data_IF_593234938788
#
_entry.id   IF_593234938788
#
_cell.length_a   1.000
_cell.length_b   1.000
_cell.length_c   1.000
_cell.angle_alpha   90.00
_cell.angle_beta   90.00
_cell.angle_gamma   90.00
#
_symmetry.space_group_name_H-M   'P 1'
#
loop_
_entity.id
_entity.type
_entity.pdbx_description
1 polymer ?
#
# COMPACT_ATOMS: atom_id res chain seq x y z
N UNK A 1 23.22 88.73 -11.22
CA UNK A 1 25.01 88.79 -10.63
C UNK A 1 25.35 87.44 -10.13
N UNK A 2 26.14 87.13 -10.49
CA UNK A 2 26.67 85.68 -10.46
C UNK A 2 27.95 86.18 -9.19
N UNK A 3 28.31 85.31 -8.05
CA UNK A 3 28.67 85.69 -6.73
C UNK A 3 30.12 84.64 -7.23
N UNK A 4 31.32 85.42 -7.43
CA UNK A 4 32.39 85.11 -7.26
C UNK A 4 32.79 83.96 -5.93
N UNK A 5 32.91 83.00 -6.23
CA UNK A 5 34.19 82.13 -5.09
C UNK A 5 35.22 82.06 -5.71
N UNK A 6 35.90 82.48 -4.05
CA UNK A 6 37.51 82.67 -3.95
C UNK A 6 38.29 81.43 -3.35
N UNK A 7 39.13 80.77 -3.64
CA UNK A 7 39.95 79.69 -3.37
C UNK A 7 40.98 79.99 -3.87
N UNK A 8 42.18 80.47 -2.79
CA UNK A 8 43.82 79.93 -3.02
C UNK A 8 43.88 80.99 -4.17
N UNK A 9 43.69 82.82 -4.04
CA UNK A 9 43.94 83.61 -5.27
C UNK A 9 44.01 83.48 -6.43
N UNK A 10 43.47 82.71 -7.17
CA UNK A 10 43.06 81.96 -8.54
C UNK A 10 41.59 83.07 -8.89
N UNK A 11 41.63 83.93 -9.82
CA UNK A 11 40.20 84.28 -10.39
C UNK A 11 39.56 82.88 -11.38
N UNK A 12 39.17 82.09 -11.00
CA UNK A 12 38.16 80.90 -12.23
C UNK A 12 37.07 81.69 -12.65
N UNK A 13 36.68 82.29 -13.96
CA UNK A 13 35.58 82.68 -14.71
C UNK A 13 34.70 81.16 -14.54
N UNK A 14 33.54 80.69 -14.49
CA UNK A 14 32.13 80.43 -14.32
C UNK A 14 32.87 79.34 -15.33
N UNK A 15 33.34 79.60 -16.74
CA UNK A 15 33.08 78.55 -17.58
C UNK A 15 34.57 77.67 -17.51
N UNK A 16 35.42 78.15 -16.42
CA UNK A 16 36.74 77.15 -16.37
C UNK A 16 36.73 76.37 -14.97
N UNK A 17 35.74 76.53 -14.60
CA UNK A 17 35.07 75.69 -13.48
C UNK A 17 33.63 75.07 -13.95
N UNK A 18 33.35 75.02 -14.87
CA UNK A 18 32.36 73.90 -16.02
C UNK A 18 33.21 72.80 -16.36
N UNK A 19 34.11 73.11 -17.50
CA UNK A 19 34.80 72.95 -17.64
C UNK A 19 35.87 71.70 -16.67
N UNK A 20 36.31 72.35 -16.43
CA UNK A 20 36.96 71.46 -14.77
C UNK A 20 36.24 70.09 -14.04
N UNK A 21 34.88 70.26 -13.94
CA UNK A 21 33.67 69.57 -13.67
C UNK A 21 33.45 68.84 -14.28
N UNK A 22 33.22 69.04 -15.82
CA UNK A 22 33.27 68.19 -17.32
C UNK A 22 34.37 67.13 -16.87
N UNK A 23 35.68 67.81 -17.15
CA UNK A 23 36.14 66.61 -17.31
C UNK A 23 36.87 65.54 -15.95
N UNK A 24 36.43 66.19 -14.76
CA UNK A 24 36.67 65.26 -13.98
C UNK A 24 35.57 64.29 -13.67
N UNK A 25 34.13 64.55 -14.05
CA UNK A 25 33.23 63.54 -14.26
C UNK A 25 33.53 62.66 -15.52
N UNK A 26 34.09 63.02 -16.61
CA UNK A 26 34.55 62.11 -17.90
C UNK A 26 35.71 61.41 -17.42
N UNK A 27 36.57 61.79 -16.29
CA UNK A 27 37.83 60.74 -15.61
C UNK A 27 37.21 59.90 -15.31
N UNK A 28 36.17 59.98 -14.22
CA UNK A 28 35.69 59.05 -13.17
C UNK A 28 34.94 58.17 -14.06
N UNK A 29 33.99 58.60 -14.87
CA UNK A 29 33.32 58.03 -15.82
C UNK A 29 34.17 56.95 -16.67
N UNK A 30 35.30 57.14 -16.74
CA UNK A 30 36.34 56.12 -17.72
C UNK A 30 36.96 55.48 -16.85
N UNK A 31 37.51 55.82 -15.61
CA UNK A 31 38.15 55.16 -14.19
C UNK A 31 36.41 53.67 -13.73
N UNK A 32 35.18 54.27 -13.78
CA UNK A 32 34.57 53.17 -13.18
C UNK A 32 34.06 52.08 -14.80
N UNK A 33 34.71 52.71 -15.59
CA UNK A 33 34.18 51.68 -17.09
C UNK A 33 35.63 51.09 -17.09
N UNK A 34 36.84 50.72 -16.55
CA UNK A 34 37.51 50.29 -16.58
C UNK A 34 37.91 49.61 -15.45
N UNK A 35 37.47 49.52 -14.11
CA UNK A 35 36.92 49.08 -13.12
C UNK A 35 36.53 47.15 -13.97
N UNK A 36 37.26 46.10 -13.52
CA UNK A 36 37.25 45.10 -13.06
C UNK A 36 35.86 44.94 -12.64
N UNK A 37 34.72 43.95 -13.65
CA UNK A 37 33.45 43.72 -13.50
C UNK A 37 33.76 42.54 -12.57
N UNK A 38 33.09 42.45 -10.96
CA UNK A 38 33.89 41.46 -10.51
C UNK A 38 33.00 40.36 -10.92
N UNK A 39 33.68 38.98 -11.59
CA UNK A 39 33.00 37.77 -11.57
C UNK A 39 31.52 37.72 -11.24
N UNK A 40 30.17 37.51 -11.70
CA UNK A 40 28.85 37.12 -10.85
C UNK A 40 29.14 36.07 -9.51
N UNK A 41 28.93 36.90 -8.67
CA UNK A 41 29.39 36.24 -7.49
C UNK A 41 28.29 35.02 -7.63
N UNK A 42 28.74 33.93 -7.77
CA UNK A 42 28.86 32.49 -7.95
C UNK A 42 27.62 32.64 -6.60
N UNK A 43 26.76 32.92 -6.59
CA UNK A 43 26.01 32.50 -5.68
C UNK A 43 26.29 30.93 -5.48
N UNK A 44 26.34 30.31 -4.70
CA UNK A 44 26.23 29.17 -4.47
C UNK A 44 24.08 29.28 -4.63
N UNK A 45 23.72 28.64 -6.02
CA UNK A 45 22.72 27.94 -6.05
C UNK A 45 23.13 26.99 -5.10
N UNK A 46 23.57 26.23 -4.07
CA UNK A 46 22.42 25.11 -3.95
C UNK A 46 21.05 24.81 -5.08
N UNK A 47 21.69 24.37 -6.07
CA UNK A 47 20.87 23.37 -6.47
C UNK A 47 20.03 22.85 -5.31
N UNK A 48 18.97 23.36 -4.87
CA UNK A 48 18.66 22.45 -3.73
C UNK A 48 18.20 21.27 -4.32
N UNK A 49 18.95 20.42 -3.66
CA UNK A 49 18.97 18.72 -3.88
C UNK A 49 17.45 19.32 -3.63
N UNK A 50 16.71 19.52 -5.10
CA UNK A 50 15.36 18.34 -4.88
C UNK A 50 15.73 17.00 -4.52
N UNK A 51 15.41 16.92 -3.43
CA UNK A 51 15.31 15.32 -2.59
C UNK A 51 13.66 15.15 -3.40
N UNK A 52 14.69 14.42 -4.62
CA UNK A 52 13.25 13.40 -4.95
C UNK A 52 12.87 12.58 -4.35
N UNK A 53 11.29 13.00 -4.58
CA UNK A 53 9.93 12.51 -3.00
C UNK A 53 10.06 11.11 -3.32
N UNK A 54 10.76 10.31 -2.58
CA UNK A 54 10.94 8.90 -2.18
C UNK A 54 9.41 8.51 -3.11
N UNK A 55 8.91 7.52 -3.77
CA UNK A 55 8.22 6.79 -5.08
C UNK A 55 7.95 5.55 -4.42
N UNK A 56 6.44 5.57 -3.90
CA UNK A 56 6.17 4.15 -3.34
C UNK A 56 5.32 3.46 -4.44
N UNK A 57 5.44 2.37 -4.40
CA UNK A 57 4.81 1.04 -5.25
C UNK A 57 3.67 0.36 -4.15
N UNK A 58 2.06 0.93 -4.68
CA UNK A 58 1.75 -0.10 -3.71
C UNK A 58 1.41 -1.35 -4.52
N UNK A 59 1.43 -2.25 -3.57
CA UNK A 59 0.97 -3.62 -4.03
C UNK A 59 0.18 -4.59 -3.48
N UNK A 60 -0.58 -4.87 -4.56
CA UNK A 60 -2.30 -5.39 -4.14
C UNK A 60 -2.17 -6.98 -4.53
N UNK A 61 -1.92 -7.83 -3.96
CA UNK A 61 -2.30 -9.03 -3.97
C UNK A 61 -3.51 -9.53 -4.16
N UNK A 62 -3.71 -9.70 -5.58
CA UNK A 62 -5.45 -10.15 -6.00
C UNK A 62 -5.86 -11.30 -6.82
N UNK A 63 -7.35 -11.40 -6.03
CA UNK A 63 -7.86 -12.60 -7.03
C UNK A 63 -9.39 -12.46 -6.65
N UNK A 64 -10.60 -12.37 -7.61
CA UNK A 64 -11.75 -11.86 -7.45
C UNK A 64 -11.99 -10.89 -6.05
N UNK A 65 -11.89 -9.58 -6.66
CA UNK A 65 -12.31 -8.73 -5.34
C UNK A 65 -12.36 -7.40 -6.38
N UNK A 66 -13.36 -7.45 -7.59
CA UNK A 66 -13.33 -6.60 -8.28
C UNK A 66 -13.82 -5.72 -7.64
N UNK A 67 -14.88 -5.53 -6.71
CA UNK A 67 -16.16 -4.65 -6.36
C UNK A 67 -15.09 -3.84 -5.30
N UNK A 68 -14.05 -4.56 -4.59
CA UNK A 68 -13.40 -4.09 -3.44
C UNK A 68 -12.31 -2.90 -4.27
N UNK A 69 -11.60 -3.39 -5.25
CA UNK A 69 -10.93 -2.63 -6.36
C UNK A 69 -11.33 -1.71 -7.09
N UNK A 70 -12.79 -1.67 -7.08
CA UNK A 70 -13.45 -0.21 -7.44
C UNK A 70 -13.73 0.40 -6.15
N UNK A 71 -13.41 0.27 -5.05
CA UNK A 71 -13.86 1.17 -3.87
C UNK A 71 -12.31 1.59 -3.51
N UNK A 72 -11.50 0.96 -3.82
CA UNK A 72 -10.14 0.84 -3.19
C UNK A 72 -9.20 1.96 -4.32
N UNK A 73 -9.22 1.86 -5.64
CA UNK A 73 -8.65 3.09 -6.70
C UNK A 73 -8.60 4.15 -6.01
N UNK A 74 -9.88 4.42 -6.17
CA UNK A 74 -10.48 6.11 -6.07
C UNK A 74 -10.04 6.39 -4.72
N UNK A 75 -10.68 5.59 -3.93
CA UNK A 75 -10.02 5.87 -2.29
C UNK A 75 -8.29 6.25 -2.29
N UNK A 76 -7.53 5.46 -2.34
CA UNK A 76 -6.59 5.35 -2.08
C UNK A 76 -5.72 6.82 -3.18
N UNK A 77 -6.56 6.83 -4.18
CA UNK A 77 -5.47 7.84 -4.65
C UNK A 77 -6.18 9.65 -3.97
N UNK A 78 -7.10 9.53 -3.82
CA UNK A 78 -7.99 10.61 -2.89
C UNK A 78 -6.68 10.87 -1.67
N UNK A 79 -6.61 9.48 -0.72
CA UNK A 79 -6.12 9.60 0.37
C UNK A 79 -4.43 9.97 -0.05
N UNK A 80 -3.79 9.24 -0.64
CA UNK A 80 -2.07 9.38 -0.91
C UNK A 80 -1.85 11.42 -1.93
N UNK A 81 -2.70 11.50 -2.64
CA UNK A 81 -2.79 12.91 -2.63
C UNK A 81 -2.84 13.58 -1.81
N UNK A 82 -3.72 13.77 -0.42
CA UNK A 82 -3.48 14.95 0.14
C UNK A 82 -2.51 14.88 1.19
N UNK A 83 -1.56 13.26 0.88
CA UNK A 83 -0.34 13.75 1.33
C UNK A 83 0.93 14.15 1.10
N UNK A 84 0.85 14.04 -0.61
CA UNK A 84 1.66 14.47 -1.35
C UNK A 84 2.69 13.59 -1.51
N UNK A 85 2.25 12.19 -1.73
CA UNK A 85 3.20 11.21 -1.70
C UNK A 85 3.16 10.72 -3.22
N UNK A 86 4.27 11.19 -3.90
CA UNK A 86 4.73 10.23 -5.48
C UNK A 86 4.24 8.41 -5.24
N UNK A 87 3.21 8.15 -6.20
CA UNK A 87 2.81 6.86 -6.02
C UNK A 87 2.05 5.82 -7.07
N UNK A 88 2.11 4.81 -7.27
CA UNK A 88 1.63 4.33 -8.21
C UNK A 88 1.08 2.71 -8.04
N UNK A 89 -0.04 2.52 -8.31
CA UNK A 89 -0.77 1.23 -7.01
C UNK A 89 -0.61 0.11 -8.80
N UNK A 90 0.09 -1.35 -8.09
CA UNK A 90 0.19 -2.27 -8.87
C UNK A 90 -0.78 -3.46 -8.21
N UNK A 91 -1.89 -4.02 -8.93
CA UNK A 91 -2.43 -5.25 -9.10
C UNK A 91 -1.94 -6.34 -9.46
N UNK A 92 -1.11 -7.24 -8.43
CA UNK A 92 -0.85 -8.40 -8.67
C UNK A 92 -1.90 -9.69 -9.00
N UNK A 93 -2.62 -9.77 -9.92
CA UNK A 93 -3.47 -10.80 -10.00
C UNK A 93 -2.92 -12.12 -10.13
N UNK A 94 -3.08 -13.01 -9.06
CA UNK A 94 -3.01 -14.34 -9.59
C UNK A 94 -4.13 -15.27 -10.38
N UNK A 95 -3.49 -15.54 -11.41
CA UNK A 95 -4.17 -15.93 -12.53
C UNK A 95 -4.35 -17.72 -12.44
N UNK A 96 -3.31 -18.56 -11.82
CA UNK A 96 -3.44 -20.12 -11.90
C UNK A 96 -4.41 -20.50 -10.85
N UNK A 97 -4.83 -21.83 -11.12
CA UNK A 97 -5.28 -22.46 -10.33
C UNK A 97 -5.27 -22.85 -8.64
N UNK A 98 -3.99 -22.76 -8.21
CA UNK A 98 -3.57 -23.04 -6.67
C UNK A 98 -4.64 -21.93 -5.95
N UNK A 99 -3.92 -22.43 -4.78
CA UNK A 99 -4.77 -21.75 -3.69
C UNK A 99 -4.41 -20.09 -3.49
N UNK A 100 -4.72 -19.18 -3.28
CA UNK A 100 -4.58 -17.61 -2.85
C UNK A 100 -3.10 -17.79 -2.18
N UNK A 101 -2.04 -16.99 -2.29
CA UNK A 101 -0.68 -16.90 -1.84
C UNK A 101 -0.19 -15.52 -2.24
N UNK A 102 -0.65 -15.03 -0.78
CA UNK A 102 -0.54 -13.34 -0.60
C UNK A 102 0.81 -12.86 -0.82
N UNK A 103 1.66 -13.81 -0.05
CA UNK A 103 3.38 -13.43 0.31
C UNK A 103 3.96 -13.35 -0.95
N UNK A 104 3.68 -14.75 -1.89
CA UNK A 104 4.30 -14.63 -3.26
C UNK A 104 4.04 -13.78 -4.25
N UNK A 105 2.86 -13.31 -4.36
CA UNK A 105 2.38 -12.36 -5.21
C UNK A 105 2.99 -10.49 -4.44
N UNK A 106 2.95 -10.60 -3.39
CA UNK A 106 3.91 -9.21 -2.81
C UNK A 106 5.30 -9.84 -3.78
N UNK A 107 6.12 -10.86 -3.20
CA UNK A 107 7.50 -11.09 -4.15
C UNK A 107 7.42 -10.51 -5.02
N UNK A 108 6.62 -11.00 -6.12
CA UNK A 108 6.43 -10.62 -7.44
C UNK A 108 5.91 -9.17 -7.80
N UNK A 109 5.54 -8.65 -6.98
CA UNK A 109 4.76 -7.09 -7.51
C UNK A 109 6.66 -6.64 -6.89
N UNK A 110 7.40 -6.89 -5.59
CA UNK A 110 8.27 -6.37 -5.24
C UNK A 110 9.52 -6.45 -6.77
N UNK A 111 9.20 -7.56 -7.31
CA UNK A 111 10.20 -7.42 -8.43
C UNK A 111 10.18 -6.93 -9.24
N UNK A 112 8.80 -7.01 -10.13
CA UNK A 112 8.43 -6.45 -11.20
C UNK A 112 8.72 -4.18 -10.71
N UNK A 113 8.45 -3.97 -9.84
CA UNK A 113 8.35 -2.63 -9.67
C UNK A 113 9.97 -2.36 -9.23
N UNK A 114 10.96 -2.82 -9.05
CA UNK A 114 12.41 -2.84 -9.12
C UNK A 114 12.90 -1.67 -9.42
N UNK A 115 12.76 -1.67 -11.08
CA UNK A 115 13.26 0.01 -11.24
C UNK A 115 12.87 1.45 -11.26
N UNK A 116 12.34 1.46 -10.69
CA UNK A 116 11.60 2.89 -10.25
C UNK A 116 11.00 3.49 -8.55
N UNK A 117 11.01 2.33 -7.89
CA UNK A 117 9.92 2.54 -6.54
C UNK A 117 11.05 2.37 -5.71
N UNK A 118 11.23 3.31 -4.35
CA UNK A 118 12.12 3.46 -3.18
C UNK A 118 11.51 2.78 -2.29
N UNK A 119 10.13 2.51 -1.99
CA UNK A 119 10.06 1.53 -1.11
C UNK A 119 8.68 1.22 -1.19
N UNK A 120 7.95 0.04 -0.78
CA UNK A 120 6.44 -0.98 -1.18
C UNK A 120 5.72 -0.74 0.19
N UNK A 121 4.26 -0.57 -0.29
CA UNK A 121 2.95 -0.94 0.87
C UNK A 121 2.93 -2.06 0.91
N UNK A 122 3.37 -3.62 0.99
CA UNK A 122 2.31 -4.42 1.02
C UNK A 122 0.27 -4.05 1.46
N UNK A 123 -0.43 -4.06 0.52
CA UNK A 123 -1.94 -3.48 0.87
C UNK A 123 -3.08 -4.81 0.37
N UNK A 124 -3.77 -4.83 1.28
CA UNK A 124 -5.02 -5.55 1.21
C UNK A 124 -6.12 -4.77 0.35
N UNK A 125 -6.74 -4.96 -0.50
CA UNK A 125 -7.44 -4.45 -1.36
C UNK A 125 -8.78 -3.68 -0.56
N UNK A 126 -9.66 -4.35 0.39
CA UNK A 126 -10.40 -4.19 1.33
C UNK A 126 -10.03 -3.85 3.00
N UNK A 127 -9.09 -3.13 2.81
CA UNK A 127 -8.92 -2.40 4.12
C UNK A 127 -8.31 -0.52 3.48
N UNK A 128 -9.43 -0.25 4.18
CA UNK A 128 -9.00 1.41 3.33
C UNK A 128 -9.07 2.32 4.86
N UNK A 129 -7.86 2.98 4.71
CA UNK A 129 -7.65 4.27 5.72
C UNK A 129 -8.54 5.19 5.93
N UNK A 130 -9.04 5.25 7.06
CA UNK A 130 -9.84 6.32 6.64
C UNK A 130 -9.41 7.84 7.70
N UNK A 131 -8.40 7.96 8.68
CA UNK A 131 -7.64 8.71 8.89
C UNK A 131 -6.46 9.34 8.53
N UNK A 132 -6.40 10.09 8.02
CA UNK A 132 -5.51 11.07 7.48
C UNK A 132 -4.37 11.49 8.16
N UNK A 133 -4.13 10.98 9.67
CA UNK A 133 -2.87 10.39 9.98
C UNK A 133 -1.99 9.93 10.09
N UNK A 134 -2.87 8.77 9.27
CA UNK A 134 -1.82 6.99 8.82
C UNK A 134 -1.11 7.90 7.64
N UNK A 135 0.21 7.92 7.92
CA UNK A 135 1.13 8.97 6.96
C UNK A 135 1.77 7.61 6.30
N UNK A 136 1.63 7.04 5.05
CA UNK A 136 2.48 5.93 4.49
C UNK A 136 4.09 6.85 3.77
N UNK A 137 4.39 7.52 4.49
CA UNK A 137 5.80 7.67 4.26
C UNK A 137 6.78 6.84 4.00
N UNK A 138 7.96 7.43 3.58
CA UNK A 138 9.49 6.46 3.29
C UNK A 138 9.71 5.79 4.98
N UNK A 139 9.87 4.38 5.07
CA UNK A 139 10.24 3.73 6.64
C UNK A 139 11.56 3.58 6.28
N UNK A 140 11.97 5.21 6.88
CA UNK A 140 13.48 5.32 6.73
C UNK A 140 14.39 4.08 7.62
N UNK A 141 13.94 4.33 9.18
CA UNK A 141 14.61 3.17 10.08
C UNK A 141 14.29 2.07 10.19
N UNK A 142 13.21 1.71 9.57
CA UNK A 142 12.81 0.18 9.48
C UNK A 142 10.73 0.06 9.29
N UNK A 143 10.53 -0.75 8.88
CA UNK A 143 8.84 -1.11 8.24
C UNK A 143 7.91 -0.16 8.97
N UNK A 144 7.24 0.22 8.65
CA UNK A 144 5.86 0.78 9.04
C UNK A 144 4.68 0.12 8.79
N UNK A 145 4.18 -0.40 9.73
CA UNK A 145 2.58 -1.48 9.78
C UNK A 145 1.71 -0.04 10.07
N UNK A 146 0.99 0.10 9.15
CA UNK A 146 -0.29 1.52 9.11
C UNK A 146 -1.40 0.84 9.92
N UNK A 147 -1.97 -0.75 9.61
CA UNK A 147 -2.49 -1.03 10.03
C UNK A 147 -3.07 -1.52 11.64
N UNK A 148 -2.27 -1.02 12.55
CA UNK A 148 -1.75 -1.35 13.80
C UNK A 148 -3.01 -2.32 14.48
N UNK A 149 -2.54 -2.95 15.56
CA UNK A 149 -2.84 -4.15 16.37
C UNK A 149 -4.20 -2.95 17.20
N UNK A 150 -3.84 -2.15 17.52
CA UNK A 150 -4.70 -1.16 18.06
C UNK A 150 -6.19 -0.71 17.62
N UNK A 151 -5.92 -0.43 16.48
CA UNK A 151 -6.93 0.41 15.28
C UNK A 151 -7.65 -0.47 14.38
N UNK A 152 -6.78 -1.57 13.92
CA UNK A 152 -7.48 -3.06 13.22
C UNK A 152 -8.34 -3.39 13.31
N UNK A 153 -9.31 -3.37 12.79
CA UNK A 153 -11.01 -3.40 13.35
C UNK A 153 -11.11 -4.96 13.47
N UNK A 154 -10.02 -5.98 13.61
CA UNK A 154 -9.75 -7.73 13.45
C UNK A 154 -8.81 -8.18 14.73
N UNK A 155 -7.65 -7.67 14.01
CA UNK A 155 -6.44 -8.40 14.22
C UNK A 155 -5.84 -7.78 15.45
N UNK A 156 -5.61 -8.11 17.11
CA UNK A 156 -5.20 -7.23 17.75
C UNK A 156 -4.23 -7.60 18.96
N UNK A 157 -3.31 -8.98 18.18
CA UNK A 157 -2.81 -9.21 19.22
C UNK A 157 -0.64 -8.94 18.35
N UNK A 158 -0.07 -8.62 19.19
CA UNK A 158 1.28 -7.51 19.11
C UNK A 158 1.85 -8.16 18.43
N UNK A 159 2.21 -9.24 17.87
CA UNK A 159 2.95 -9.54 16.93
C UNK A 159 2.40 -9.54 15.38
N UNK A 160 1.27 -8.86 15.20
CA UNK A 160 0.08 -8.24 13.94
C UNK A 160 0.98 -7.44 13.03
N UNK A 161 1.38 -7.71 12.08
CA UNK A 161 2.03 -7.00 10.52
C UNK A 161 1.19 -7.05 9.19
N UNK A 162 0.07 -8.01 9.34
CA UNK A 162 -1.25 -7.87 8.00
C UNK A 162 -1.69 -6.89 7.66
N UNK A 163 -2.54 -6.94 7.02
CA UNK A 163 -3.11 -6.04 6.35
C UNK A 163 -2.63 -4.64 5.62
N UNK A 164 -1.66 -3.78 6.09
CA UNK A 164 -0.74 -2.60 5.82
C UNK A 164 0.35 -2.54 6.26
N UNK A 165 1.01 -2.84 5.50
CA UNK A 165 2.78 -2.71 5.76
C UNK A 165 3.58 -1.79 5.15
N UNK A 166 4.30 -1.05 5.43
CA UNK A 166 5.28 -0.40 4.13
C UNK A 166 6.97 -0.83 4.46
N UNK A 167 7.65 -0.95 4.04
CA UNK A 167 8.72 -1.74 3.68
C UNK A 167 9.65 -0.85 2.82
N UNK A 168 10.75 -0.45 3.19
CA UNK A 168 12.21 -0.10 2.03
C UNK A 168 12.40 -1.12 1.04
N UNK A 169 12.75 -0.91 0.00
CA UNK A 169 13.56 -1.86 -0.52
C UNK A 169 14.61 -2.72 -0.34
N UNK A 170 15.65 -1.60 0.74
CA UNK A 170 16.47 -2.81 1.34
C UNK A 170 16.48 -3.26 2.51
N UNK A 171 15.55 -2.83 3.30
CA UNK A 171 15.09 -3.56 3.90
C UNK A 171 14.11 -4.96 3.77
N UNK A 172 13.69 -5.08 2.46
CA UNK A 172 13.02 -6.38 2.32
C UNK A 172 13.71 -6.97 1.69
N UNK A 173 15.00 -6.34 0.56
CA UNK A 173 15.98 -7.36 0.65
C UNK A 173 16.96 -8.12 1.52
N UNK A 174 17.07 -7.52 2.54
CA UNK A 174 17.73 -7.70 3.51
C UNK A 174 17.18 -8.94 4.35
N UNK A 175 15.82 -8.61 4.54
CA UNK A 175 15.04 -10.29 5.03
C UNK A 175 14.66 -10.93 3.92
N UNK A 176 15.23 -11.32 2.69
CA UNK A 176 15.27 -11.73 1.35
C UNK A 176 13.34 -11.99 1.26
N UNK A 177 12.71 -10.87 1.18
CA UNK A 177 11.15 -10.71 1.03
C UNK A 177 10.36 -12.19 2.11
N UNK A 178 9.12 -12.12 1.66
CA UNK A 178 8.47 -13.32 2.09
C UNK A 178 8.92 -14.55 1.71
N UNK A 179 8.05 -15.25 2.57
CA UNK A 179 8.19 -16.79 2.54
C UNK A 179 7.45 -17.23 1.35
N UNK A 180 7.11 -17.92 0.43
CA UNK A 180 6.42 -18.53 -0.86
C UNK A 180 5.47 -19.83 -0.46
N UNK A 181 5.76 -20.28 0.64
CA UNK A 181 5.45 -21.42 0.94
C UNK A 181 3.59 -21.51 1.63
N UNK A 182 3.54 -20.05 1.75
CA UNK A 182 1.91 -19.88 2.10
C UNK A 182 0.82 -19.80 1.07
N UNK A 183 0.20 -21.30 1.02
CA UNK A 183 -0.85 -21.25 -0.10
C UNK A 183 -2.07 -20.94 0.80
N UNK A 184 -3.10 -20.22 0.49
CA UNK A 184 -4.27 -20.29 1.71
C UNK A 184 -4.26 -19.24 2.72
N UNK A 185 -5.20 -19.08 3.58
CA UNK A 185 -5.51 -18.06 4.54
C UNK A 185 -4.30 -17.91 5.44
N UNK A 186 -3.51 -17.58 5.91
CA UNK A 186 -2.99 -17.32 7.06
C UNK A 186 -1.11 -17.19 7.77
N UNK A 187 -0.90 -16.84 8.55
CA UNK A 187 0.62 -17.17 9.18
C UNK A 187 1.58 -16.19 8.22
N UNK A 188 1.66 -16.44 7.30
CA UNK A 188 2.31 -15.43 5.95
C UNK A 188 3.00 -13.95 6.42
N UNK A 189 2.54 -13.11 7.56
CA UNK A 189 2.59 -11.98 7.76
C UNK A 189 3.19 -12.36 8.96
N UNK A 190 2.82 -13.19 10.20
CA UNK A 190 3.45 -13.94 11.23
C UNK A 190 4.64 -14.20 11.32
N UNK A 191 5.30 -15.39 9.79
CA UNK A 191 6.52 -15.68 9.51
C UNK A 191 7.39 -14.07 8.61
N UNK A 192 7.06 -13.88 8.25
CA UNK A 192 7.78 -12.52 8.10
C UNK A 192 8.01 -11.60 9.31
N UNK A 193 7.10 -11.17 10.29
CA UNK A 193 7.21 -10.45 11.44
C UNK A 193 8.62 -11.32 11.77
N UNK A 194 8.73 -12.81 11.71
CA UNK A 194 10.11 -13.08 12.70
C UNK A 194 11.27 -12.96 11.10
N UNK A 195 11.32 -13.20 9.95
CA UNK A 195 12.27 -12.51 9.42
C UNK A 195 12.84 -10.66 9.67
N UNK A 196 11.52 -10.48 9.94
CA UNK A 196 12.06 -8.74 10.34
C UNK A 196 12.78 -9.03 11.79
N UNK A 197 12.60 -9.54 12.58
CA UNK A 197 13.07 -9.87 14.07
C UNK A 197 14.40 -10.16 13.78
N UNK A 198 14.52 -10.95 12.97
CA UNK A 198 16.14 -12.17 12.64
C UNK A 198 16.72 -11.15 12.12
N UNK A 199 16.67 -10.26 11.47
CA UNK A 199 17.20 -9.18 10.39
C UNK A 199 17.73 -8.29 12.00
N UNK A 200 17.17 -8.13 12.97
CA UNK A 200 17.38 -6.85 13.88
C UNK A 200 16.35 -5.46 13.33
N UNK A 201 15.26 -5.82 12.61
CA UNK A 201 14.52 -4.53 12.16
C UNK A 201 13.55 -3.93 13.41
N UNK A 202 13.25 -3.06 13.60
CA UNK A 202 12.02 -2.88 14.73
C UNK A 202 10.94 -2.47 13.61
N UNK A 203 9.83 -2.73 13.85
CA UNK A 203 8.27 -2.66 13.06
C UNK A 203 7.88 -1.07 14.18
N UNK A 204 7.44 -0.33 13.22
CA UNK A 204 6.92 1.33 13.72
C UNK A 204 5.40 0.81 13.38
N UNK A 205 4.88 1.60 14.34
CA UNK A 205 3.03 1.96 13.91
C UNK A 205 2.75 3.54 14.10
N UNK A 206 1.62 3.93 13.85
CA UNK A 206 1.35 5.52 13.88
C UNK A 206 1.23 5.64 15.24
N UNK A 207 1.90 6.55 15.66
CA UNK A 207 1.35 6.94 17.08
C UNK A 207 0.86 8.24 16.98
N UNK A 208 -0.25 8.64 18.14
CA UNK A 208 -1.37 9.41 18.37
C UNK A 208 -2.68 9.65 17.60
N UNK A 209 -2.61 8.29 17.37
CA UNK A 209 -3.79 8.27 16.25
C UNK A 209 -5.48 8.15 17.30
N UNK A 210 -6.10 8.97 17.29
CA UNK A 210 -7.27 9.75 17.93
C UNK A 210 -8.53 8.62 17.63
N UNK A 211 -8.40 7.96 16.19
CA UNK A 211 -9.39 7.06 16.25
C UNK A 211 -9.31 5.64 16.48
N UNK A 212 -10.20 4.66 17.03
CA UNK A 212 -10.31 3.31 17.63
C UNK A 212 -10.46 2.19 16.06
N UNK A 213 -10.68 1.08 16.85
CA UNK A 213 -10.89 -0.34 15.97
C UNK A 213 -11.90 -0.16 14.87
N UNK A 214 -12.74 0.75 14.90
CA UNK A 214 -14.43 0.90 14.67
C UNK A 214 -14.48 2.10 13.39
N UNK A 215 -13.16 2.90 13.44
CA UNK A 215 -13.07 4.41 12.58
C UNK A 215 -11.79 4.62 12.18
N UNK A 216 -10.88 3.79 12.26
CA UNK A 216 -9.56 3.90 11.50
C UNK A 216 -9.09 3.60 10.30
N UNK A 217 -10.53 2.55 10.13
CA UNK A 217 -9.48 1.86 8.85
C UNK A 217 -11.97 1.17 8.73
N UNK A 218 -12.34 1.23 6.93
CA UNK A 218 -13.59 0.55 6.47
C UNK A 218 -12.43 -0.52 5.67
N UNK A 219 -13.16 -1.79 6.84
CA UNK A 219 -12.90 -2.89 6.34
C UNK A 219 -14.20 -3.63 5.61
N UNK A 220 -13.53 -3.93 3.77
CA UNK A 220 -14.79 -3.91 3.33
C UNK A 220 -14.99 -5.74 2.70
N UNK A 221 -15.09 -6.30 3.71
CA UNK A 221 -15.25 -7.67 4.05
C UNK A 221 -16.40 -8.44 5.47
N UNK A 222 -17.15 -9.09 4.06
CA UNK A 222 -18.31 -9.58 4.34
C UNK A 222 -17.62 -11.45 4.62
N UNK A 223 -17.90 -11.45 5.56
CA UNK A 223 -17.62 -13.17 5.48
C UNK A 223 -18.22 -14.55 5.06
N UNK A 224 -19.25 -14.25 4.34
CA UNK A 224 -20.00 -15.14 3.81
C UNK A 224 -19.93 -14.83 2.63
N UNK A 225 -19.77 -13.46 2.08
CA UNK A 225 -19.30 -13.61 0.33
C UNK A 225 -17.69 -13.70 0.09
N UNK A 226 -16.32 -13.26 1.55
CA UNK A 226 -15.55 -13.08 1.16
C UNK A 226 -15.05 -14.29 2.04
N UNK A 227 -15.00 -15.99 1.72
CA UNK A 227 -14.69 -16.79 2.59
C UNK A 227 -13.20 -16.74 2.53
N UNK A 228 -12.58 -16.68 3.80
CA UNK A 228 -10.95 -17.34 3.60
C UNK A 228 -11.28 -18.49 3.65
N UNK A 229 -10.16 -18.89 3.04
CA UNK A 229 -9.66 -20.18 2.30
C UNK A 229 -8.62 -20.94 3.75
N UNK A 230 -9.29 -21.30 4.48
CA UNK A 230 -8.97 -21.95 6.10
C UNK A 230 -8.50 -22.98 6.20
N UNK A 231 -8.46 -23.84 4.73
CA UNK A 231 -8.33 -25.12 5.14
C UNK A 231 -6.77 -25.64 5.20
N UNK A 232 -6.51 -26.65 5.54
CA UNK A 232 -5.35 -27.06 6.21
C UNK A 232 -4.96 -28.54 5.38
N UNK A 233 -4.30 -29.18 4.46
CA UNK A 233 -4.02 -29.85 4.16
C UNK A 233 -2.55 -31.09 4.14
N UNK A 234 -2.20 -32.49 3.67
CA UNK A 234 -1.20 -32.61 3.88
C UNK A 234 -0.59 -32.62 5.65
N UNK A 235 0.60 -31.92 5.24
CA UNK A 235 1.50 -31.55 6.55
C UNK A 235 1.46 -29.88 6.68
N UNK A 236 0.74 -29.10 5.95
CA UNK A 236 0.59 -28.16 5.93
C UNK A 236 0.64 -27.05 7.19
N UNK A 237 0.03 -27.80 8.40
CA UNK A 237 -0.37 -26.90 9.47
C UNK A 237 0.98 -27.33 10.39
N UNK A 238 1.74 -28.24 10.09
CA UNK A 238 3.08 -28.33 10.49
C UNK A 238 4.36 -27.48 10.41
N UNK A 239 4.34 -27.90 8.68
CA UNK A 239 5.14 -26.61 8.19
C UNK A 239 5.17 -25.03 7.95
N UNK A 240 3.98 -24.73 8.18
CA UNK A 240 3.95 -23.72 8.23
C UNK A 240 3.70 -22.64 9.38
N UNK A 241 3.75 -23.43 10.79
CA UNK A 241 4.36 -22.65 11.79
C UNK A 241 5.79 -22.83 12.08
N UNK A 242 6.58 -23.58 11.00
CA UNK A 242 8.04 -23.09 11.09
C UNK A 242 8.44 -21.89 10.54
N UNK A 243 9.56 -21.52 10.97
CA UNK A 243 10.28 -19.97 10.10
C UNK A 243 10.79 -20.81 8.89
N UNK A 244 10.39 -20.23 7.95
CA UNK A 244 11.25 -20.74 6.68
C UNK A 244 12.39 -20.08 6.22
N UNK A 245 13.34 -20.68 6.29
CA UNK A 245 14.73 -20.20 6.04
C UNK A 245 15.51 -20.40 4.27
N UNK A 246 14.37 -20.90 3.65
CA UNK A 246 14.75 -21.85 2.62
C UNK A 246 13.96 -20.97 1.58
N UNK A 247 12.98 -20.89 1.69
CA UNK A 247 12.66 -19.47 0.61
C UNK A 247 12.40 -18.57 0.61
N UNK A 248 12.11 -17.33 -0.22
CA UNK A 248 13.05 -16.35 -0.30
C UNK A 248 11.89 -15.46 -1.93
N UNK A 249 12.23 -14.33 -1.97
CA UNK A 249 11.79 -13.00 -3.28
C UNK A 249 12.59 -13.75 -4.50
N UNK A 250 14.16 -14.35 -4.20
CA UNK A 250 14.88 -14.73 -5.18
C UNK A 250 14.43 -15.85 -6.38
N UNK A 251 14.22 -16.82 -5.20
CA UNK A 251 13.27 -18.00 -5.79
C UNK A 251 11.92 -18.25 -6.02
N UNK A 252 11.14 -17.08 -5.84
CA UNK A 252 9.53 -17.33 -6.20
C UNK A 252 9.48 -17.29 -7.66
N UNK A 253 9.04 -18.80 -8.00
CA UNK A 253 8.43 -19.37 -9.14
C UNK A 253 7.30 -18.80 -9.86
N UNK A 254 7.38 -18.03 -10.80
CA UNK A 254 6.15 -17.57 -11.61
C UNK A 254 6.33 -17.01 -12.86
N UNK A 255 5.41 -17.01 -13.65
CA UNK A 255 4.64 -16.44 -14.99
C UNK A 255 4.13 -15.28 -15.14
N UNK A 256 4.85 -13.99 -16.04
CA UNK A 256 3.98 -12.91 -16.06
C UNK A 256 3.09 -13.47 -17.56
N UNK A 257 2.25 -13.36 -17.98
CA UNK A 257 1.49 -13.40 -19.02
C UNK A 257 0.80 -12.51 -19.75
N UNK A 258 0.64 -11.52 -19.05
CA UNK A 258 0.44 -10.18 -19.53
C UNK A 258 0.16 -8.98 -18.35
N UNK A 259 0.53 -7.99 -18.66
CA UNK A 259 0.08 -6.47 -18.01
C UNK A 259 -0.42 -5.52 -18.70
N UNK A 260 -1.66 -5.19 -18.15
CA UNK A 260 -2.38 -4.02 -18.92
C UNK A 260 -2.61 -3.06 -17.94
N UNK A 261 -2.29 -1.62 -18.86
CA UNK A 261 -2.45 -0.28 -17.95
C UNK A 261 -4.30 -0.44 -17.89
N UNK A 262 -4.94 -0.19 -16.79
CA UNK A 262 -6.18 0.28 -16.88
C UNK A 262 -6.31 1.26 -16.25
N UNK A 263 -7.80 1.59 -16.42
CA UNK A 263 -8.01 3.42 -15.68
C UNK A 263 -9.33 2.94 -15.02
N UNK A 264 -9.54 3.09 -13.47
CA UNK A 264 -10.64 2.91 -12.56
C UNK A 264 -11.08 4.91 -12.68
N UNK A 265 -11.93 5.09 -12.87
CA UNK A 265 -12.55 6.62 -12.89
C UNK A 265 -11.57 7.40 -13.32
N UNK A 266 -11.21 7.10 -14.28
CA UNK A 266 -9.51 8.01 -15.23
C UNK A 266 -8.51 7.90 -13.68
N UNK A 267 -9.00 6.93 -13.11
CA UNK A 267 -7.15 6.97 -12.04
C UNK A 267 -6.48 5.76 -12.95
N UNK A 268 -5.19 5.73 -13.39
CA UNK A 268 -4.55 4.50 -13.81
C UNK A 268 -3.53 3.88 -12.89
N UNK A 269 -3.92 2.09 -13.12
CA UNK A 269 -3.42 1.72 -12.82
C UNK A 269 -2.77 0.29 -13.34
N UNK A 270 -1.58 -0.61 -12.87
CA UNK A 270 -1.64 -1.63 -13.56
C UNK A 270 -1.78 -3.21 -12.56
N UNK A 271 -2.16 -3.37 -13.98
CA UNK A 271 -2.88 -5.14 -13.56
C UNK A 271 -1.69 -6.11 -14.25
N UNK A 272 -1.01 -6.89 -13.22
CA UNK A 272 -0.26 -7.53 -13.57
C UNK A 272 -0.72 -9.42 -13.30
N UNK A 273 -0.92 -9.99 -14.31
CA UNK A 273 -1.52 -11.05 -14.41
C UNK A 273 -0.36 -12.31 -14.24
N UNK A 274 -0.54 -12.83 -13.21
CA UNK A 274 0.36 -13.66 -12.13
C UNK A 274 0.21 -15.41 -12.30
N UNK A 275 1.10 -15.63 -12.39
CA UNK A 275 0.85 -17.71 -12.36
C UNK A 275 1.70 -17.98 -11.48
N UNK A 276 1.48 -18.08 -10.57
CA UNK A 276 2.43 -18.74 -9.32
C UNK A 276 2.44 -20.03 -9.80
N UNK A 277 4.03 -21.07 -9.96
CA UNK A 277 4.53 -22.07 -10.05
C UNK A 277 4.53 -22.60 -8.66
N UNK A 278 3.87 -23.61 -8.00
CA UNK A 278 3.82 -24.62 -7.09
C UNK A 278 4.35 -25.86 -7.22
N UNK A 279 5.80 -25.62 -6.47
CA UNK A 279 6.35 -27.12 -6.55
C UNK A 279 5.74 -28.62 -5.65
N UNK A 280 4.56 -29.08 -5.89
CA UNK A 280 3.98 -29.95 -5.29
C UNK A 280 4.72 -30.84 -4.36
N UNK A 281 5.96 -31.07 -4.73
CA UNK A 281 7.07 -32.13 -4.12
C UNK A 281 7.36 -31.07 -2.47
N UNK A 282 7.11 -29.94 -2.32
CA UNK A 282 7.40 -29.04 -1.34
C UNK A 282 6.53 -29.00 -0.57
N UNK A 283 5.57 -27.86 -1.53
CA UNK A 283 4.38 -27.36 -0.65
C UNK A 283 3.20 -28.05 -1.77
N UNK A 284 2.74 -29.48 -1.30
CA UNK A 284 1.70 -29.70 -1.88
C UNK A 284 0.25 -29.03 -1.75
N UNK A 285 -0.31 -28.72 0.03
CA UNK A 285 -1.04 -27.95 0.16
C UNK A 285 -1.35 -25.99 -0.86
N UNK A 286 -0.58 -26.44 -1.98
CA UNK A 286 -0.66 -25.58 -2.77
C UNK A 286 -2.38 -25.87 -3.57
N UNK A 287 -2.65 -27.26 -3.62
CA UNK A 287 -4.03 -27.65 -4.02
C UNK A 287 -4.59 -28.85 -2.85
N UNK A 288 -5.23 -28.58 -2.32
CA UNK A 288 -5.80 -29.15 -1.40
C UNK A 288 -6.85 -30.30 -1.98
N UNK A 289 -6.85 -31.62 -1.70
CA UNK A 289 -7.98 -32.34 -2.67
C UNK A 289 -9.58 -32.19 -2.00
N UNK A 290 -10.43 -31.92 -3.05
CA UNK A 290 -11.82 -31.61 -3.06
C UNK A 290 -12.09 -32.29 -1.68
N UNK A 291 -13.27 -31.86 -0.99
CA UNK A 291 -13.76 -32.44 0.29
C UNK A 291 -14.59 -33.75 -0.46
N UNK A 292 -14.69 -34.91 0.64
CA UNK A 292 -15.30 -35.79 -0.31
C UNK A 292 -17.08 -35.30 -0.42
N UNK A 293 -17.75 -35.52 -1.65
CA UNK A 293 -19.12 -35.05 -1.60
C UNK A 293 -19.52 -35.60 -0.44
N UNK A 294 -20.49 -34.75 0.26
CA UNK A 294 -21.62 -35.70 1.37
C UNK A 294 -22.69 -36.51 0.57
N UNK A 295 -22.59 -37.48 0.47
CA UNK A 295 -23.55 -38.02 0.13
C UNK A 295 -24.79 -37.58 0.95
N UNK A 296 -25.72 -36.73 0.51
CA UNK A 296 -26.88 -36.47 1.01
C UNK A 296 -27.84 -37.94 0.77
N UNK A 297 -27.71 -38.37 1.96
CA UNK A 297 -28.81 -39.52 2.33
C UNK A 297 -29.88 -38.93 1.64
N UNK A 298 -30.38 -39.52 0.52
CA UNK A 298 -31.99 -39.18 0.57
C UNK A 298 -32.34 -40.07 1.43
N UNK A 299 -33.07 -39.55 2.31
CA UNK A 299 -34.35 -40.20 2.91
C UNK A 299 -35.29 -40.38 2.68
N UNK A 300 -34.87 -41.88 1.79
CA UNK A 300 -36.05 -42.65 0.96
C UNK A 300 -37.51 -42.00 2.20
N UNK A 301 -38.56 -41.30 1.61
CA UNK A 301 -39.61 -41.38 2.16
C UNK A 301 -40.66 -42.24 2.04
N UNK A 302 -40.29 -43.69 1.55
CA UNK A 302 -40.87 -44.58 2.03
C UNK A 302 -40.74 -45.35 3.76
N UNK A 303 -39.61 -45.23 4.53
CA UNK A 303 -39.08 -45.46 5.44
C UNK A 303 -40.13 -44.10 6.58
N UNK A 304 -40.49 -43.29 6.63
CA UNK A 304 -41.26 -42.69 7.32
C UNK A 304 -42.62 -42.89 7.60
N UNK A 305 -43.22 -43.07 6.47
CA UNK A 305 -44.81 -43.58 6.72
C UNK A 305 -45.25 -44.72 7.37
N UNK A 306 -43.96 -46.03 7.80
CA UNK A 306 -44.42 -46.95 8.75
C UNK A 306 -44.49 -46.84 10.01
N UNK A 307 -44.11 -45.26 10.41
CA UNK A 307 -43.94 -44.89 12.07
C UNK A 307 -44.97 -43.70 12.28
N UNK A 308 -45.79 -43.39 11.17
CA UNK A 308 -46.61 -42.61 11.88
C UNK A 308 -48.35 -43.11 11.63
N UNK A 309 -48.25 -44.37 11.43
CA UNK A 309 -49.49 -45.17 11.37
C UNK A 309 -50.00 -45.58 13.08
N UNK A 310 -49.45 -44.89 13.82
CA UNK A 310 -49.83 -45.26 15.01
C UNK A 310 -49.54 -44.55 16.40
N UNK A 311 -50.24 -43.44 15.82
CA UNK A 311 -50.85 -42.35 17.17
C UNK A 311 -51.69 -41.58 16.47
N UNK A 312 -52.87 -42.07 16.60
CA UNK A 312 -54.69 -41.65 16.26
C UNK A 312 -54.99 -41.16 17.99
N UNK A 313 -55.08 -40.27 18.24
CA UNK A 313 -56.31 -39.59 18.83
C UNK A 313 -55.17 -38.84 20.56
N UNK A 314 -55.55 -37.82 20.44
CA UNK A 314 -54.90 -36.75 21.13
C UNK A 314 -54.65 -35.56 20.90
N UNK A 315 -55.40 -34.78 20.04
CA UNK A 315 -55.61 -32.93 20.41
C UNK A 315 -56.96 -32.76 20.40
N UNK A 316 -57.17 -31.44 21.04
CA UNK A 316 -58.62 -30.78 21.12
C UNK A 316 -58.70 -29.66 20.47
N UNK A 317 -60.18 -29.82 19.85
CA UNK A 317 -60.20 -28.44 18.91
C UNK A 317 -60.60 -27.49 19.88
N UNK A 318 -59.68 -26.53 18.80
CA UNK A 318 -60.51 -24.92 18.79
C UNK A 318 -59.22 -24.52 18.34
N UNK A 319 -59.10 -23.66 17.48
CA UNK A 319 -58.74 -22.01 16.88
C UNK A 319 -58.53 -22.51 15.26
N UNK A 320 -60.30 -21.75 14.81
CA UNK A 320 -60.08 -21.56 13.25
C UNK A 320 -59.06 -20.15 13.26
N UNK A 321 -59.06 -20.23 11.83
CA UNK A 321 -58.93 -18.60 11.26
C UNK A 321 -57.81 -17.72 11.43
N UNK A 322 -56.59 -17.22 10.88
CA UNK A 322 -57.09 -16.26 9.99
C UNK A 322 -55.29 -16.59 8.87
N UNK A 323 -55.95 -15.87 7.87
CA UNK A 323 -55.77 -15.88 6.78
C UNK A 323 -54.45 -14.36 6.28
N UNK A 324 -52.99 -14.40 6.20
CA UNK A 324 -52.52 -13.65 5.62
C UNK A 324 -52.03 -13.13 4.40
N UNK A 325 -52.88 -11.81 4.12
CA UNK A 325 -52.74 -11.39 2.95
C UNK A 325 -51.19 -10.10 3.22
N UNK A 326 -50.17 -10.25 2.25
CA UNK A 326 -49.33 -9.80 2.29
C UNK A 326 -48.89 -8.17 2.00
N UNK A 327 -47.91 -7.22 2.66
CA UNK A 327 -47.72 -6.53 2.21
C UNK A 327 -46.09 -6.26 2.99
N UNK A 328 -44.89 -5.31 1.96
CA UNK A 328 -43.19 -5.51 3.01
C UNK A 328 -43.24 -3.77 3.77
N UNK A 329 -42.68 -3.89 4.54
CA UNK A 329 -42.17 -2.61 4.86
C UNK A 329 -41.12 -1.61 4.92
N UNK A 330 -40.92 -0.62 5.62
CA UNK A 330 -39.96 0.69 4.74
C UNK A 330 -38.97 0.61 4.80
#
# INVERSE_FOLDING_TARGET
MLKNLSLMGYRISSSKCLTICLGLTFLMGCFIATLPIPPPEIQNLQIAKTHDKKKLAIIVPFRDRFEELLEFVPHMYRFLQRQDIPFDIFVIQQKDSNRFNRASLINVGFIYTKKKYDYIAMHDVDLLPMNDNLKYKYPEFGPIHISSPQTHPKYHYETFIGGILLVSRDQFELVKGMSNNYWGWGLEDDEFYVRLKDAGLKVYRPENITTGTEDTFKHIHDKTYRKRDMRKCFNQREVTRRRDRVSSVHDVAYNIHNTHSVAIDNLPITVVNVELLCNKTVTPWCQCPEPPKTRHRRIDSSRLKSQIGAYGDWLPQDAQHFSYNGQPPP
#
